data_IF_881334137333
#
_entry.id   IF_881334137333
#
_cell.length_a   1.000
_cell.length_b   1.000
_cell.length_c   1.000
_cell.angle_alpha   90.00
_cell.angle_beta   90.00
_cell.angle_gamma   90.00
#
_symmetry.space_group_name_H-M   'P 1'
#
loop_
_entity.id
_entity.type
_entity.pdbx_description
1 polymer ?
#
# COMPACT_ATOMS: atom_id res chain seq x y z
N UNK A 1 -29.47 71.92 8.90
CA UNK A 1 -28.88 71.14 10.39
C UNK A 1 -28.10 69.57 10.11
N UNK A 2 -26.90 70.14 9.67
CA UNK A 2 -25.93 69.44 10.54
C UNK A 2 -26.04 67.87 10.58
N UNK A 3 -24.85 67.52 10.73
CA UNK A 3 -24.24 66.25 11.09
C UNK A 3 -23.07 65.42 10.52
N UNK A 4 -22.54 65.49 10.09
CA UNK A 4 -20.58 64.34 10.03
C UNK A 4 -20.56 63.22 9.00
N UNK A 5 -19.58 63.59 8.34
CA UNK A 5 -18.34 62.65 8.78
C UNK A 5 -18.44 60.91 8.95
N UNK A 6 -17.71 60.51 7.74
CA UNK A 6 -17.27 59.18 7.81
C UNK A 6 -16.59 58.36 7.37
N UNK A 7 -15.33 58.54 6.95
CA UNK A 7 -14.35 58.37 5.91
C UNK A 7 -13.77 56.82 6.39
N UNK A 8 -13.40 55.87 5.79
CA UNK A 8 -12.39 54.48 5.63
C UNK A 8 -13.04 53.73 6.79
N UNK A 9 -12.73 52.71 6.38
CA UNK A 9 -12.21 51.29 6.38
C UNK A 9 -11.86 50.39 5.10
N UNK A 10 -10.96 50.77 4.81
CA UNK A 10 -10.06 49.09 3.96
C UNK A 10 -10.11 48.13 4.71
N UNK A 11 -9.67 47.22 4.03
CA UNK A 11 -9.32 45.86 4.89
C UNK A 11 -9.85 44.83 4.99
N UNK A 12 -10.60 43.69 4.23
CA UNK A 12 -11.15 42.36 4.58
C UNK A 12 -10.45 41.32 3.32
N UNK A 13 -9.66 42.14 2.57
CA UNK A 13 -9.65 40.97 0.67
C UNK A 13 -8.23 40.45 1.21
N UNK A 14 -7.73 40.14 2.42
CA UNK A 14 -6.16 39.43 2.25
C UNK A 14 -6.18 38.34 3.48
N UNK A 15 -7.19 37.67 3.64
CA UNK A 15 -6.75 36.33 4.72
C UNK A 15 -7.45 35.28 4.44
N UNK A 16 -8.07 35.12 3.36
CA UNK A 16 -8.59 33.56 3.03
C UNK A 16 -8.04 32.49 2.07
N UNK A 17 -7.10 33.19 1.59
CA UNK A 17 -6.13 32.79 0.75
C UNK A 17 -4.86 31.76 1.11
N UNK A 18 -4.69 31.87 2.64
CA UNK A 18 -3.31 31.58 3.14
C UNK A 18 -3.52 30.18 4.24
N UNK A 19 -4.89 29.73 3.81
CA UNK A 19 -4.90 28.42 4.40
C UNK A 19 -5.10 26.74 3.68
N UNK A 20 -4.78 26.99 2.21
CA UNK A 20 -5.16 26.09 1.65
C UNK A 20 -3.33 25.62 1.01
N UNK A 21 -2.20 25.82 2.08
CA UNK A 21 -1.09 25.66 1.89
C UNK A 21 -0.36 24.15 3.02
N UNK A 22 -1.40 23.46 2.92
CA UNK A 22 -1.07 21.89 3.32
C UNK A 22 -1.29 20.74 2.17
N UNK A 23 -0.06 20.53 2.25
CA UNK A 23 0.68 18.98 1.96
C UNK A 23 -0.37 18.46 0.81
N UNK A 24 0.59 18.10 -0.31
CA UNK A 24 0.72 17.56 -1.34
C UNK A 24 1.95 16.39 -0.97
N UNK A 25 1.86 16.26 0.06
CA UNK A 25 2.57 14.98 0.76
C UNK A 25 1.45 13.82 -0.13
N UNK A 26 2.17 12.96 -1.12
CA UNK A 26 1.34 11.66 -1.48
C UNK A 26 1.16 10.93 -0.78
N UNK A 27 0.28 10.59 0.04
CA UNK A 27 -0.46 9.67 0.68
C UNK A 27 0.15 8.39 0.00
N UNK A 28 0.96 7.71 -0.47
CA UNK A 28 1.11 6.71 -0.68
C UNK A 28 1.33 5.54 0.38
N UNK A 29 -0.07 5.01 0.43
CA UNK A 29 -0.40 3.35 1.41
C UNK A 29 0.83 2.84 1.00
N UNK A 30 1.36 2.26 2.03
CA UNK A 30 2.57 1.37 2.24
C UNK A 30 2.10 0.01 1.14
N UNK A 31 2.78 -0.11 -0.22
CA UNK A 31 2.33 -1.21 -0.57
C UNK A 31 2.20 -2.79 0.30
N UNK A 32 1.17 -3.44 0.27
CA UNK A 32 0.57 -4.58 0.65
C UNK A 32 1.17 -5.99 -0.14
N UNK A 33 2.19 -6.57 0.11
CA UNK A 33 2.71 -7.79 -0.03
C UNK A 33 1.97 -8.75 0.29
N UNK A 34 1.14 -9.35 -0.22
CA UNK A 34 0.71 -10.77 0.64
C UNK A 34 1.03 -13.03 0.36
N UNK A 35 1.89 -13.29 0.94
CA UNK A 35 2.33 -14.45 0.69
C UNK A 35 0.46 -15.84 0.96
N UNK A 36 0.34 -16.02 -0.61
CA UNK A 36 -0.27 -17.37 -0.30
C UNK A 36 0.55 -18.63 -0.13
N UNK A 37 0.03 -19.26 1.43
CA UNK A 37 1.07 -20.45 1.67
C UNK A 37 0.43 -21.46 2.35
N UNK A 38 0.54 -22.52 2.66
CA UNK A 38 0.13 -23.63 3.55
C UNK A 38 1.13 -24.36 4.46
N UNK A 39 0.57 -25.25 5.41
CA UNK A 39 1.56 -26.27 6.17
C UNK A 39 0.39 -27.46 5.70
N UNK A 40 2.41 -28.99 5.79
CA UNK A 40 3.55 -28.12 5.63
C UNK A 40 3.73 -27.88 4.11
N UNK A 41 4.56 -27.15 4.01
CA UNK A 41 5.14 -26.50 2.43
C UNK A 41 6.90 -26.10 2.79
N UNK A 42 7.86 -26.96 2.74
CA UNK A 42 9.03 -26.55 2.43
C UNK A 42 9.05 -25.04 1.91
N UNK A 43 8.53 -25.36 1.04
CA UNK A 43 9.13 -24.41 -0.08
C UNK A 43 8.52 -22.52 0.42
N UNK A 44 7.45 -22.42 1.03
CA UNK A 44 6.74 -21.27 2.07
C UNK A 44 7.63 -20.89 3.00
N UNK A 45 8.06 -21.88 4.01
CA UNK A 45 9.41 -21.72 4.99
C UNK A 45 10.40 -21.04 4.64
N UNK A 46 11.05 -21.37 3.40
CA UNK A 46 12.30 -20.81 2.80
C UNK A 46 11.95 -19.33 2.22
N UNK A 47 10.39 -19.30 1.51
CA UNK A 47 10.42 -18.10 1.36
C UNK A 47 9.63 -16.88 2.62
N UNK A 48 9.50 -17.33 3.61
CA UNK A 48 9.09 -16.16 4.81
C UNK A 48 10.73 -16.11 5.76
N UNK A 49 11.76 -16.97 5.02
CA UNK A 49 12.75 -16.54 5.88
C UNK A 49 13.54 -15.25 4.72
N UNK A 50 13.14 -15.39 3.60
CA UNK A 50 14.42 -14.33 2.94
C UNK A 50 13.30 -13.24 3.06
N UNK A 51 11.81 -13.44 3.01
CA UNK A 51 10.94 -12.34 3.44
C UNK A 51 11.07 -11.55 4.80
N UNK A 52 11.09 -11.90 6.02
CA UNK A 52 12.00 -11.61 6.69
C UNK A 52 12.01 -10.21 7.02
N UNK A 53 12.87 -9.65 6.33
CA UNK A 53 13.05 -8.23 6.38
C UNK A 53 11.65 -7.05 5.27
N UNK A 54 11.02 -8.05 5.21
CA UNK A 54 9.52 -7.15 4.52
C UNK A 54 8.44 -7.57 5.23
N UNK A 55 7.75 -6.59 5.68
CA UNK A 55 6.58 -6.96 6.19
C UNK A 55 5.31 -7.03 4.87
N UNK A 56 4.85 -8.48 5.22
CA UNK A 56 3.72 -9.20 4.56
C UNK A 56 2.95 -9.59 5.25
N UNK A 57 2.14 -10.21 4.43
CA UNK A 57 0.13 -10.35 4.90
C UNK A 57 0.61 -11.90 4.42
N UNK A 58 0.43 -12.95 5.50
CA UNK A 58 0.00 -14.43 5.28
C UNK A 58 -1.25 -14.77 5.02
N UNK A 59 -1.70 -15.76 3.89
CA UNK A 59 -2.51 -16.09 3.81
C UNK A 59 -2.40 -17.79 3.54
N UNK A 60 -3.26 -18.05 4.45
CA UNK A 60 -3.62 -19.70 4.32
C UNK A 60 -4.65 -20.11 3.24
N UNK A 61 -4.32 -20.73 2.43
CA UNK A 61 -5.02 -21.48 1.79
C UNK A 61 -5.90 -22.79 1.52
N UNK A 62 -5.63 -23.09 3.00
CA UNK A 62 -6.34 -24.17 3.74
C UNK A 62 -7.46 -24.05 4.21
N UNK A 63 -7.59 -22.28 4.78
CA UNK A 63 -8.53 -22.08 5.42
C UNK A 63 -10.28 -22.18 4.18
N UNK A 64 -11.32 -22.66 5.36
CA UNK A 64 -12.59 -22.83 4.30
C UNK A 64 -12.66 -21.43 3.34
N UNK A 65 -12.28 -20.31 4.21
CA UNK A 65 -12.91 -18.58 3.70
C UNK A 65 -12.03 -18.51 2.08
N UNK A 66 -11.22 -19.22 2.16
CA UNK A 66 -9.75 -19.11 1.02
C UNK A 66 -9.96 -20.33 0.01
N UNK A 67 -11.37 -21.13 -0.16
CA UNK A 67 -11.24 -21.98 -1.14
C UNK A 67 -11.04 -21.62 -2.60
N UNK A 68 -11.52 -20.86 -2.89
CA UNK A 68 -11.12 -20.20 -4.21
C UNK A 68 -9.41 -19.79 -4.36
N UNK A 69 -8.80 -19.44 -3.55
CA UNK A 69 -7.43 -19.91 -3.51
C UNK A 69 -6.61 -20.83 -3.66
N UNK A 70 -7.35 -21.90 -2.83
CA UNK A 70 -6.78 -23.14 -2.89
C UNK A 70 -6.87 -23.65 -4.11
N UNK A 71 -8.30 -23.60 -5.18
CA UNK A 71 -8.42 -24.51 -6.29
C UNK A 71 -7.48 -23.48 -7.53
N UNK A 72 -7.22 -22.55 -6.99
CA UNK A 72 -6.03 -21.31 -8.04
C UNK A 72 -4.73 -21.79 -7.91
N UNK A 73 -4.11 -22.28 -6.78
CA UNK A 73 -3.15 -22.23 -6.28
C UNK A 73 -2.73 -23.43 -6.00
N UNK A 74 -3.41 -24.24 -5.15
CA UNK A 74 -2.68 -25.34 -4.16
C UNK A 74 -1.23 -26.42 -5.23
N UNK A 75 -1.05 -26.36 -6.30
CA UNK A 75 0.39 -26.56 -7.03
C UNK A 75 1.39 -25.17 -7.39
N UNK A 76 1.03 -24.21 -6.98
CA UNK A 76 1.73 -23.19 -7.30
C UNK A 76 2.05 -21.90 -6.26
N UNK A 77 1.91 -22.36 -4.96
CA UNK A 77 2.20 -22.10 -3.39
C UNK A 77 3.64 -22.27 -3.43
N UNK A 78 4.58 -21.48 -2.84
CA UNK A 78 4.27 -20.10 -2.38
C UNK A 78 3.82 -19.12 -3.71
N UNK A 79 2.87 -18.26 -3.20
CA UNK A 79 2.56 -17.45 -4.35
C UNK A 79 2.52 -16.33 -4.03
N UNK A 80 3.07 -14.97 -4.23
CA UNK A 80 2.80 -13.41 -4.11
C UNK A 80 2.18 -12.51 -4.68
N UNK A 81 1.22 -11.67 -4.06
CA UNK A 81 0.73 -10.48 -4.83
C UNK A 81 1.60 -9.22 -4.16
N UNK A 82 1.53 -8.27 -4.79
CA UNK A 82 1.56 -7.12 -4.46
C UNK A 82 0.34 -6.24 -5.17
N UNK A 83 -0.06 -5.06 -3.62
CA UNK A 83 -1.18 -4.74 -3.70
C UNK A 83 -2.43 -5.59 -4.91
N UNK A 84 -2.68 -6.36 -4.32
CA UNK A 84 -3.34 -7.82 -4.89
C UNK A 84 -3.41 -7.79 -6.07
N UNK A 85 -2.35 -7.59 -6.74
CA UNK A 85 -1.74 -7.71 -8.33
C UNK A 85 -1.01 -9.05 -7.91
N UNK A 86 -0.67 -10.10 -8.98
CA UNK A 86 0.24 -11.33 -9.03
C UNK A 86 1.28 -10.34 -9.20
N UNK A 87 2.05 -11.08 -8.66
CA UNK A 87 3.93 -10.72 -8.67
C UNK A 87 4.44 -11.64 -9.02
N UNK A 88 4.63 -12.78 -8.32
CA UNK A 88 5.54 -14.13 -8.49
C UNK A 88 5.15 -14.99 -8.21
N UNK A 89 5.27 -16.52 -8.17
CA UNK A 89 5.25 -17.66 -7.52
C UNK A 89 6.17 -18.89 -7.62
N UNK A 90 6.56 -19.82 -6.62
CA UNK A 90 7.29 -21.04 -6.43
C UNK A 90 8.45 -20.77 -6.12
N UNK A 91 9.04 -19.44 -5.78
CA UNK A 91 10.29 -19.24 -5.44
C UNK A 91 10.56 -17.94 -5.11
N UNK A 92 11.11 -17.06 -4.62
CA UNK A 92 11.26 -15.32 -3.90
C UNK A 92 12.09 -14.86 -5.27
N UNK A 93 11.70 -14.12 -5.83
CA UNK A 93 12.81 -13.33 -6.86
C UNK A 93 13.02 -11.91 -6.03
N UNK A 94 13.92 -11.81 -5.08
CA UNK A 94 14.27 -10.00 -4.28
C UNK A 94 14.16 -9.36 -5.48
N UNK A 95 15.39 -9.48 -6.26
CA UNK A 95 15.11 -8.68 -7.18
C UNK A 95 14.04 -7.89 -8.21
N UNK A 96 13.56 -8.82 -8.26
CA UNK A 96 12.29 -8.53 -8.63
C UNK A 96 11.19 -7.84 -8.07
N UNK A 97 11.06 -8.01 -6.85
CA UNK A 97 9.93 -7.67 -5.81
C UNK A 97 11.19 -6.39 -5.22
N UNK A 98 11.96 -5.72 -5.13
CA UNK A 98 12.70 -4.51 -5.11
C UNK A 98 12.70 -3.37 -6.27
N UNK A 99 12.40 -4.03 -7.72
CA UNK A 99 11.79 -3.15 -8.89
C UNK A 99 10.44 -2.92 -8.79
N UNK A 100 9.75 -3.49 -8.52
CA UNK A 100 8.36 -3.26 -8.18
C UNK A 100 8.01 -2.30 -7.05
N UNK A 101 8.60 -2.41 -5.75
CA UNK A 101 8.82 -1.57 -4.77
C UNK A 101 9.31 -0.23 -5.19
N UNK A 102 10.57 0.13 -5.61
CA UNK A 102 10.53 1.10 -6.61
C UNK A 102 10.10 1.70 -7.18
N UNK A 103 9.22 0.96 -7.66
CA UNK A 103 8.09 1.54 -9.59
C UNK A 103 7.15 2.47 -8.30
N UNK A 104 6.73 2.24 -7.67
CA UNK A 104 5.40 2.58 -6.29
C UNK A 104 5.92 3.83 -5.47
N UNK A 105 7.12 3.94 -5.57
CA UNK A 105 8.27 5.25 -4.40
C UNK A 105 7.81 6.34 -5.41
N UNK A 106 8.10 6.23 -7.23
CA UNK A 106 8.11 7.03 -7.96
C UNK A 106 6.85 7.85 -8.08
#
# INVERSE_FOLDING_TARGET
>A
MLWFQGNSMQLAKHSFQLLLRNLSASKTALPVLTLFTKDPCPLCDEAKEVLEPYKNREVDIRLPENSAWYDRYKFDIPVFHLNGQFLMMHRVDVSKLEKQLQKLEQ
#
